data_IF_096300378865
#
_entry.id   IF_096300378865
#
_cell.length_a   1.000
_cell.length_b   1.000
_cell.length_c   1.000
_cell.angle_alpha   90.00
_cell.angle_beta   90.00
_cell.angle_gamma   90.00
#
_symmetry.space_group_name_H-M   'P 1'
#
loop_
_entity.id
_entity.type
_entity.pdbx_description
1 polymer ?
#
# COMPACT_ATOMS: atom_id res chain seq x y z
N UNK A 1 -7.64 24.53 8.33
CA UNK A 1 -6.74 23.79 8.16
C UNK A 1 -6.63 22.23 8.90
N UNK A 2 -7.96 22.17 9.99
CA UNK A 2 -7.79 21.02 10.57
C UNK A 2 -8.86 20.03 9.64
N UNK A 3 -8.58 19.92 8.48
CA UNK A 3 -9.43 18.78 7.57
C UNK A 3 -8.66 18.33 7.18
N UNK A 4 -7.40 19.27 6.52
CA UNK A 4 -6.28 18.94 5.96
C UNK A 4 -5.70 17.80 6.82
N UNK A 5 -5.30 18.43 7.83
CA UNK A 5 -4.61 17.11 9.15
C UNK A 5 -5.11 15.94 9.21
N UNK A 6 -6.74 15.83 9.29
CA UNK A 6 -7.07 14.92 9.05
C UNK A 6 -6.86 13.68 7.65
N UNK A 7 -7.28 14.49 6.72
CA UNK A 7 -6.88 13.87 5.29
C UNK A 7 -5.12 13.42 5.20
N UNK A 8 -4.79 13.85 5.46
CA UNK A 8 -3.43 13.69 5.04
C UNK A 8 -2.73 12.23 6.62
N UNK A 9 -3.53 12.07 7.88
CA UNK A 9 -3.52 11.36 8.45
C UNK A 9 -3.69 10.25 8.18
N UNK A 10 -4.54 9.65 7.22
CA UNK A 10 -5.45 8.33 6.15
C UNK A 10 -4.46 8.43 4.87
N UNK A 11 -3.36 8.79 4.63
CA UNK A 11 -2.81 8.93 3.41
C UNK A 11 -2.60 7.65 2.67
N UNK A 12 -2.36 6.65 3.46
CA UNK A 12 -2.03 5.36 3.30
C UNK A 12 -2.69 4.61 2.91
N UNK A 13 -4.07 4.69 3.49
CA UNK A 13 -5.07 3.37 3.37
C UNK A 13 -6.12 4.60 1.68
N UNK A 14 -5.93 5.75 1.72
CA UNK A 14 -6.82 6.65 0.25
C UNK A 14 -5.23 6.26 -0.84
N UNK A 15 -4.13 5.98 -0.18
CA UNK A 15 -3.37 5.34 -1.71
C UNK A 15 -3.43 4.30 -2.34
N UNK A 16 -3.94 2.78 -1.01
CA UNK A 16 -3.92 1.76 -1.23
C UNK A 16 -5.44 1.50 -2.20
N UNK A 17 -6.68 2.69 -1.23
CA UNK A 17 -8.01 2.42 -1.83
C UNK A 17 -7.86 3.09 -3.24
N UNK A 18 -6.92 4.07 -3.52
CA UNK A 18 -6.49 4.31 -5.09
C UNK A 18 -6.17 3.38 -6.25
N UNK A 19 -5.74 2.28 -5.93
CA UNK A 19 -4.67 1.32 -6.14
C UNK A 19 -5.51 0.26 -6.49
N UNK A 20 -6.52 0.53 -5.36
CA UNK A 20 -7.91 -0.94 -5.62
C UNK A 20 -8.27 -0.69 -6.52
N UNK A 21 -8.87 0.28 -6.59
CA UNK A 21 -9.71 0.84 -7.68
C UNK A 21 -8.82 0.91 -8.95
N UNK A 22 -7.70 1.30 -9.18
CA UNK A 22 -7.22 1.45 -10.39
C UNK A 22 -7.18 -0.06 -10.66
N UNK A 23 -6.91 -0.92 -10.05
CA UNK A 23 -6.30 -2.50 -10.69
C UNK A 23 -8.13 -2.98 -11.14
N UNK A 24 -9.14 -2.64 -10.88
CA UNK A 24 -9.84 -2.87 -11.62
C UNK A 24 -10.33 -2.55 -13.27
N UNK A 25 -9.33 -1.39 -13.89
CA UNK A 25 -9.13 -0.69 -14.95
C UNK A 25 -8.31 -2.01 -15.83
N UNK A 26 -7.64 -2.92 -15.26
CA UNK A 26 -6.61 -3.61 -16.30
C UNK A 26 -7.29 -4.38 -17.89
N UNK A 27 -6.67 -4.15 -18.56
CA UNK A 27 -6.99 -4.71 -19.59
C UNK A 27 -6.88 -6.35 -19.54
N UNK A 28 -8.27 -6.88 -20.48
CA UNK A 28 -9.31 -6.44 -21.18
C UNK A 28 -10.22 -5.90 -20.00
N UNK A 29 -10.45 -4.47 -20.91
CA UNK A 29 -11.50 -3.80 -20.00
C UNK A 29 -13.01 -4.54 -19.79
N UNK A 30 -13.06 -5.80 -19.72
CA UNK A 30 -14.73 -6.68 -18.83
C UNK A 30 -14.30 -5.79 -17.90
N UNK A 31 -15.25 -5.10 -17.63
CA UNK A 31 -16.09 -4.60 -16.64
C UNK A 31 -17.13 -5.60 -15.85
N UNK A 32 -16.09 -6.68 -15.37
CA UNK A 32 -16.30 -7.58 -14.29
C UNK A 32 -16.30 -7.20 -13.47
N UNK A 33 -16.93 -7.61 -12.67
CA UNK A 33 -16.94 -7.43 -10.62
C UNK A 33 -15.98 -8.62 -10.58
N UNK A 34 -14.97 -8.08 -10.50
CA UNK A 34 -13.62 -9.09 -9.85
C UNK A 34 -13.80 -8.43 -8.19
N UNK A 35 -14.45 -10.14 -7.71
CA UNK A 35 -14.88 -10.23 -6.58
C UNK A 35 -13.72 -9.92 -4.97
N UNK A 36 -12.69 -10.08 -5.67
CA UNK A 36 -10.85 -10.12 -5.02
C UNK A 36 -10.58 -8.63 -4.29
N UNK A 37 -10.58 -7.63 -5.79
CA UNK A 37 -10.63 -6.42 -5.83
C UNK A 37 -11.83 -5.93 -4.79
N UNK A 38 -13.24 -6.19 -4.90
CA UNK A 38 -14.07 -5.77 -3.76
C UNK A 38 -13.54 -5.92 -2.55
N UNK A 39 -13.37 -7.05 -2.23
CA UNK A 39 -13.16 -7.90 -1.20
C UNK A 39 -11.90 -7.08 -0.17
N UNK A 40 -11.38 -6.54 -1.56
CA UNK A 40 -9.71 -5.93 -0.87
C UNK A 40 -10.42 -4.42 -0.13
N UNK A 41 -11.03 -4.19 -1.39
CA UNK A 41 -11.40 -2.58 -1.47
C UNK A 41 -12.51 -2.30 0.60
N UNK A 42 -13.19 -3.52 0.37
CA UNK A 42 -14.42 -3.16 1.61
C UNK A 42 -13.35 -3.19 2.79
N UNK A 43 -12.43 -4.73 2.84
CA UNK A 43 -11.60 -4.21 4.07
C UNK A 43 -10.56 -2.94 4.02
N UNK A 44 -10.39 -2.43 3.26
CA UNK A 44 -9.81 -0.95 3.12
C UNK A 44 -10.60 0.63 3.87
N UNK A 45 -11.77 0.13 3.36
CA UNK A 45 -12.87 1.02 4.11
C UNK A 45 -13.24 0.98 5.39
N UNK A 46 -13.46 -0.45 5.59
CA UNK A 46 -13.39 -0.56 6.92
C UNK A 46 -12.35 -0.37 7.99
N UNK A 47 -11.03 -0.70 7.26
CA UNK A 47 -10.01 -0.31 8.07
C UNK A 47 -9.72 1.24 8.44
N UNK A 48 -10.31 2.05 7.29
CA UNK A 48 -10.05 3.65 7.80
C UNK A 48 -11.28 4.01 8.57
N UNK A 49 -12.77 3.40 8.78
CA UNK A 49 -13.84 3.56 9.95
C UNK A 49 -13.42 3.16 10.91
N UNK A 50 -12.84 1.51 11.41
CA UNK A 50 -12.45 1.29 12.19
C UNK A 50 -10.53 1.74 12.97
N UNK A 51 -9.96 2.51 12.10
CA UNK A 51 -8.66 2.44 12.26
C UNK A 51 -7.76 1.36 13.31
N UNK A 52 -7.99 0.04 12.91
CA UNK A 52 -7.76 -1.05 13.98
C UNK A 52 -6.05 -1.24 13.92
N UNK A 53 -5.69 -1.44 14.91
CA UNK A 53 -3.96 -1.31 14.81
C UNK A 53 -3.38 -2.63 14.28
N UNK A 54 -4.07 -3.72 14.66
CA UNK A 54 -3.29 -5.04 14.35
C UNK A 54 -3.64 -5.62 13.02
N UNK A 55 -5.27 -5.04 11.95
CA UNK A 55 -5.40 -5.14 11.13
C UNK A 55 -4.69 -3.98 10.29
N UNK A 56 -4.59 -2.40 10.81
CA UNK A 56 -3.50 -1.95 10.22
C UNK A 56 -1.93 -2.41 9.66
N UNK A 57 -1.23 -3.12 10.91
CA UNK A 57 0.11 -3.60 10.41
C UNK A 57 -0.28 -4.85 9.68
N UNK A 58 -1.39 -5.73 9.23
CA UNK A 58 -1.29 -6.63 9.08
C UNK A 58 -1.08 -6.08 7.32
N UNK A 59 -2.09 -5.47 7.17
CA UNK A 59 -1.86 -4.47 5.85
C UNK A 59 -0.76 -4.06 5.27
N UNK A 60 -0.33 -3.47 5.81
CA UNK A 60 1.20 -3.00 5.93
C UNK A 60 2.31 -3.84 5.54
N UNK A 61 2.51 -4.90 6.32
CA UNK A 61 2.89 -6.37 6.12
C UNK A 61 2.61 -7.16 5.05
N UNK A 62 1.64 -7.46 4.81
CA UNK A 62 0.86 -7.89 3.33
C UNK A 62 0.98 -7.46 2.07
N UNK A 63 1.03 -5.96 1.86
CA UNK A 63 1.48 -5.00 1.13
C UNK A 63 2.99 -4.85 0.28
N UNK A 64 3.83 -4.72 2.19
CA UNK A 64 5.37 -5.19 1.97
C UNK A 64 5.33 -6.55 1.05
N UNK A 65 5.30 -7.62 1.59
CA UNK A 65 5.45 -9.15 1.02
C UNK A 65 4.83 -8.63 -0.65
N UNK A 66 3.96 -8.13 -0.87
CA UNK A 66 3.64 -8.20 -2.19
C UNK A 66 4.42 -7.18 -2.63
N UNK A 67 4.82 -6.15 -2.09
CA UNK A 67 5.77 -5.48 -3.00
C UNK A 67 7.30 -6.57 -3.26
N UNK A 68 7.92 -6.68 -2.51
CA UNK A 68 9.30 -7.53 -2.23
C UNK A 68 8.81 -8.58 -3.30
N UNK A 69 7.48 -9.02 -3.55
CA UNK A 69 7.13 -10.31 -4.70
C UNK A 69 7.56 -9.80 -5.79
N UNK A 70 6.88 -8.25 -6.10
CA UNK A 70 6.74 -7.82 -7.74
C UNK A 70 8.19 -7.36 -7.28
N UNK A 71 9.33 -7.25 -6.31
CA UNK A 71 10.57 -6.78 -7.21
C UNK A 71 11.66 -8.01 -7.32
N UNK A 72 11.24 -8.99 -6.75
CA UNK A 72 11.63 -10.01 -7.32
C UNK A 72 11.29 -10.53 -8.51
N UNK A 73 10.19 -10.66 -8.91
CA UNK A 73 9.88 -10.68 -10.73
C UNK A 73 10.21 -9.75 -11.45
N UNK A 74 10.45 -8.54 -11.24
CA UNK A 74 11.08 -7.71 -11.80
C UNK A 74 12.81 -8.21 -12.02
N UNK A 75 13.08 -8.23 -11.41
CA UNK A 75 14.96 -8.19 -11.30
C UNK A 75 14.82 -9.81 -12.14
N UNK A 76 13.47 -10.63 -12.47
CA UNK A 76 14.18 -11.84 -12.59
C UNK A 76 13.70 -11.73 -14.18
N UNK A 77 12.46 -10.68 -14.73
CA UNK A 77 12.34 -10.17 -16.17
C UNK A 77 13.83 -9.68 -16.38
N UNK A 78 14.42 -8.81 -15.97
CA UNK A 78 15.32 -8.03 -16.27
C UNK A 78 16.32 -9.11 -16.22
N UNK A 79 16.76 -9.95 -15.49
CA UNK A 79 17.86 -11.06 -16.30
C UNK A 79 18.06 -11.40 -17.36
N UNK A 80 16.31 -11.68 -17.83
CA UNK A 80 16.11 -12.12 -19.58
C UNK A 80 16.44 -11.38 -20.64
N UNK A 81 16.64 -9.95 -20.42
CA UNK A 81 17.42 -9.30 -21.47
C UNK A 81 18.48 -9.14 -21.74
N UNK A 82 19.02 -9.62 -23.09
CA UNK A 82 20.25 -10.03 -23.22
C UNK A 82 21.41 -8.83 -23.48
N UNK A 83 20.82 -7.74 -23.28
CA UNK A 83 21.47 -6.34 -23.11
C UNK A 83 20.42 -5.04 -22.13
N UNK A 84 21.36 -3.88 -21.79
CA UNK A 84 20.35 -3.25 -21.23
C UNK A 84 19.76 -2.26 -22.60
N UNK A 85 19.04 -2.66 -23.14
CA UNK A 85 17.69 -2.02 -24.14
C UNK A 85 17.21 -0.61 -23.63
N UNK A 86 16.16 0.17 -24.59
CA UNK A 86 15.38 0.89 -24.05
C UNK A 86 13.85 -0.08 -23.22
N UNK A 87 13.54 -1.29 -23.84
CA UNK A 87 12.68 -1.96 -22.90
C UNK A 87 13.02 -2.42 -21.81
N UNK A 88 14.32 -3.07 -21.40
CA UNK A 88 14.94 -3.11 -20.22
C UNK A 88 15.13 -2.13 -19.03
N UNK A 89 15.32 -0.79 -19.66
CA UNK A 89 15.60 0.39 -18.93
C UNK A 89 13.98 0.84 -18.48
N UNK A 90 12.80 0.37 -19.75
CA UNK A 90 11.31 0.96 -19.10
C UNK A 90 10.96 0.56 -17.93
N UNK A 91 11.35 -1.32 -18.04
CA UNK A 91 10.45 -2.06 -16.96
C UNK A 91 11.64 -1.64 -15.76
N UNK A 92 13.12 -1.47 -15.47
CA UNK A 92 13.81 -1.40 -14.49
C UNK A 92 13.53 -0.31 -13.86
N UNK A 93 12.84 1.10 -14.35
CA UNK A 93 12.61 2.54 -14.36
C UNK A 93 11.50 2.59 -13.50
N UNK A 94 11.02 2.27 -14.30
CA UNK A 94 9.13 2.45 -14.47
C UNK A 94 8.67 1.33 -12.75
N UNK A 95 8.78 0.12 -12.30
CA UNK A 95 8.98 -0.71 -11.92
C UNK A 95 9.81 -0.29 -10.55
N UNK A 96 11.09 -0.04 -10.32
CA UNK A 96 11.69 0.50 -9.23
C UNK A 96 10.99 1.48 -8.64
N UNK A 97 11.00 2.94 -9.65
CA UNK A 97 9.70 3.88 -8.92
C UNK A 97 8.55 3.32 -8.36
N UNK A 98 7.85 2.35 -8.94
CA UNK A 98 6.81 1.63 -8.79
C UNK A 98 7.04 1.41 -6.84
N UNK A 99 8.10 0.42 -7.04
CA UNK A 99 8.58 -0.22 -5.65
C UNK A 99 8.74 0.73 -4.22
N UNK A 100 9.40 1.37 -5.10
CA UNK A 100 9.76 2.73 -3.74
C UNK A 100 8.89 3.56 -3.26
N UNK A 101 7.70 4.00 -4.17
CA UNK A 101 6.83 4.70 -3.59
C UNK A 101 5.73 3.67 -2.60
N UNK A 102 5.71 2.75 -3.42
CA UNK A 102 4.39 1.38 -2.21
C UNK A 102 5.45 1.20 -0.83
N UNK A 103 6.44 1.18 -1.03
CA UNK A 103 7.49 1.20 0.59
C UNK A 103 7.56 2.24 1.44
N UNK A 104 7.45 3.27 0.66
CA UNK A 104 7.60 4.55 1.69
C UNK A 104 5.68 4.47 2.00
N UNK A 105 5.16 4.10 1.18
CA UNK A 105 3.29 4.24 1.43
C UNK A 105 3.28 3.45 2.81
N UNK A 106 3.86 2.30 2.53
CA UNK A 106 3.86 1.08 3.24
C UNK A 106 4.36 1.30 5.19
N UNK A 107 5.21 1.96 4.91
CA UNK A 107 6.19 1.95 6.05
C UNK A 107 5.95 3.62 6.84
N UNK A 108 4.87 4.33 5.92
CA UNK A 108 4.14 5.54 6.16
C UNK A 108 2.79 4.64 7.18
N UNK A 109 2.11 4.00 6.89
CA UNK A 109 1.22 3.30 7.51
C UNK A 109 1.53 2.46 9.15
N UNK A 110 2.63 1.71 8.49
CA UNK A 110 3.43 1.26 9.99
C UNK A 110 3.77 2.16 11.03
N UNK A 111 4.19 3.36 10.70
CA UNK A 111 4.39 4.50 11.76
C UNK A 111 3.63 5.67 12.35
N UNK A 112 2.25 5.08 11.65
CA UNK A 112 1.04 5.69 11.94
C UNK A 112 0.86 4.95 13.20
N UNK A 113 0.52 3.50 12.78
CA UNK A 113 -0.03 2.51 13.51
C UNK A 113 0.64 1.83 15.26
N UNK A 114 1.96 2.28 15.00
CA UNK A 114 3.01 2.57 15.68
C UNK A 114 2.81 3.33 17.17
N UNK A 115 2.76 4.60 16.30
CA UNK A 115 2.95 6.08 16.95
C UNK A 115 1.22 6.36 17.91
N UNK A 116 0.66 5.57 17.24
CA UNK A 116 -0.59 6.11 17.74
C UNK A 116 -1.14 4.78 18.87
N UNK A 117 -0.57 3.80 19.21
CA UNK A 117 0.07 2.95 20.27
C UNK A 117 0.68 3.80 21.63
N UNK A 118 1.85 4.87 21.29
CA UNK A 118 2.51 4.89 22.46
C UNK A 118 1.42 6.68 22.93
N UNK A 119 0.71 6.84 22.31
CA UNK A 119 0.08 7.76 22.62
C UNK A 119 -1.38 7.18 23.27
N UNK A 120 -1.76 6.14 22.89
CA UNK A 120 -2.99 5.86 24.23
C UNK A 120 -2.34 5.04 25.24
N UNK A 121 -1.26 4.31 25.47
CA UNK A 121 -0.05 3.49 26.60
C UNK A 121 0.29 4.90 27.52
N UNK A 122 0.76 5.85 27.08
CA UNK A 122 0.86 6.96 27.93
C UNK A 122 -0.09 7.67 28.57
N UNK A 123 -1.16 7.84 28.00
CA UNK A 123 -2.53 8.32 28.55
C UNK A 123 -2.80 7.52 29.01
N UNK A 124 -3.29 6.25 29.29
CA UNK A 124 -3.40 5.23 30.39
C UNK A 124 -2.74 4.98 31.64
N UNK A 125 -1.17 5.28 31.21
CA UNK A 125 -0.09 5.58 32.43
C UNK A 125 0.02 6.97 33.41
N UNK A 126 -1.00 7.79 32.60
CA UNK A 126 -0.63 8.83 33.45
C UNK A 126 -2.53 8.91 34.13
N UNK A 127 -3.22 8.19 33.96
CA UNK A 127 -4.57 7.95 34.28
C UNK A 127 -4.81 7.06 35.53
N UNK A 128 -3.67 6.35 36.01
CA UNK A 128 -3.30 5.19 36.96
C UNK A 128 -2.67 5.60 38.02
#
# INVERSE_FOLDING_TARGET
MKALKTILGHFPEYYLILLTVLSVYTPPFSFGINPFAITVLAILVLQVIYNNKAAGLTIAGLFIAGNLYMLLALLSEFNEFPAFTPPAQKLLYVGLSLFALNITVSVLMIARYTRATEEVVVRVAESA
#
